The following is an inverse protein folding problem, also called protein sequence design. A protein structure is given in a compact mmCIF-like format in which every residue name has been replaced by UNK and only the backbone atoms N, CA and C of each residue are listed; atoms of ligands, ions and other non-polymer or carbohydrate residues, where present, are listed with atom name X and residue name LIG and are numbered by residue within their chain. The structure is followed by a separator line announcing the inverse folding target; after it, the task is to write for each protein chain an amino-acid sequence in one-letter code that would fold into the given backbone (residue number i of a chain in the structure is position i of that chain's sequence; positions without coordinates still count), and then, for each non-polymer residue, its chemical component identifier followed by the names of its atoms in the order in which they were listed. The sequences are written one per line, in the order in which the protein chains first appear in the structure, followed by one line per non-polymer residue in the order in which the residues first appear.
data_IF_245438144140
#
_entry.id   IF_245438144140
#
_cell.length_a   1.000
_cell.length_b   1.000
_cell.length_c   1.000
_cell.angle_alpha   90.00
_cell.angle_beta   90.00
_cell.angle_gamma   90.00
#
_symmetry.space_group_name_H-M   'P 1'
#
loop_
_entity.id
_entity.type
_entity.pdbx_description
1 polymer ?
#
# COMPACT_ATOMS: atom_id res chain seq x y z
N UNK A 1 -2.35 -6.74 50.22
CA UNK A 1 -2.96 -7.45 48.76
C UNK A 1 -4.11 -6.49 47.99
N UNK A 2 -3.73 -5.88 46.84
CA UNK A 2 -4.66 -5.19 46.35
C UNK A 2 -5.22 -6.31 45.21
N UNK A 3 -6.48 -6.02 45.24
CA UNK A 3 -7.40 -7.00 43.87
C UNK A 3 -7.29 -6.09 43.21
N UNK A 4 -6.61 -7.02 41.81
CA UNK A 4 -6.37 -6.62 40.89
C UNK A 4 -8.33 -7.21 40.47
N UNK A 5 -9.08 -6.16 40.00
CA UNK A 5 -10.56 -6.29 39.84
C UNK A 5 -10.43 -7.25 38.18
N UNK A 6 -11.15 -8.55 38.21
CA UNK A 6 -10.75 -9.46 37.03
C UNK A 6 -11.32 -8.48 35.53
N UNK A 7 -11.08 -7.70 35.61
CA UNK A 7 -11.58 -7.10 33.96
C UNK A 7 -10.28 -7.52 33.04
N UNK A 8 -10.57 -8.58 32.80
CA UNK A 8 -9.35 -9.35 31.66
C UNK A 8 -9.39 -9.46 30.35
N UNK A 9 -8.75 -10.01 29.24
CA UNK A 9 -9.59 -10.69 28.20
C UNK A 9 -9.16 -12.12 28.69
N UNK A 10 -10.60 -12.85 28.18
CA UNK A 10 -11.09 -14.23 28.27
C UNK A 10 -10.85 -14.90 26.70
N UNK A 11 -10.04 -15.61 26.42
CA UNK A 11 -10.76 -16.28 25.42
C UNK A 11 -11.67 -17.30 25.45
N UNK A 12 -12.48 -17.27 24.15
CA UNK A 12 -14.00 -18.35 24.72
C UNK A 12 -13.39 -19.62 24.42
N UNK A 13 -12.06 -19.67 24.30
CA UNK A 13 -11.58 -21.28 24.45
C UNK A 13 -12.13 -21.87 22.29
N UNK A 14 -12.86 -21.68 21.83
CA UNK A 14 -13.28 -21.71 20.09
C UNK A 14 -12.68 -20.90 19.27
N UNK A 15 -11.60 -21.11 18.34
CA UNK A 15 -11.16 -21.28 17.26
C UNK A 15 -11.61 -21.23 16.04
N UNK A 16 -12.17 -20.33 15.32
CA UNK A 16 -12.85 -20.03 14.18
C UNK A 16 -11.66 -19.88 12.66
N UNK A 17 -12.46 -20.97 11.69
CA UNK A 17 -11.98 -19.93 10.33
C UNK A 17 -12.71 -19.18 9.79
N UNK A 18 -11.77 -18.26 9.23
CA UNK A 18 -12.80 -17.16 8.89
C UNK A 18 -11.82 -15.83 7.70
N UNK A 19 -12.62 -15.04 7.32
CA UNK A 19 -12.24 -13.61 6.70
C UNK A 19 -11.99 -12.78 7.11
N UNK A 20 -10.66 -12.33 7.66
CA UNK A 20 -10.12 -11.08 8.42
C UNK A 20 -9.80 -10.10 7.71
N UNK A 21 -10.44 -8.77 7.50
CA UNK A 21 -9.82 -7.69 6.71
C UNK A 21 -9.39 -6.49 7.83
N UNK A 22 -8.33 -5.42 6.83
CA UNK A 22 -7.85 -4.13 7.16
C UNK A 22 -8.30 -3.48 6.66
N UNK A 23 -9.00 -1.91 6.81
CA UNK A 23 -9.16 -0.30 5.87
C UNK A 23 -8.37 0.35 6.79
N UNK A 24 -7.26 0.52 5.78
CA UNK A 24 -6.46 1.45 6.44
C UNK A 24 -6.75 3.00 5.98
N UNK A 25 -6.76 4.03 6.32
CA UNK A 25 -6.77 5.72 5.61
C UNK A 25 -5.19 5.53 5.20
N UNK A 26 -4.62 6.33 4.25
CA UNK A 26 -3.49 6.59 3.26
C UNK A 26 -3.71 8.07 3.61
N UNK A 27 -1.99 8.58 4.39
CA UNK A 27 -1.52 9.64 4.74
C UNK A 27 -2.59 10.28 5.94
N UNK A 28 -3.30 9.56 6.64
CA UNK A 28 -4.25 10.34 7.67
C UNK A 28 -3.60 11.55 8.75
N UNK A 29 -2.15 10.81 8.85
CA UNK A 29 -1.41 11.78 9.44
C UNK A 29 -1.16 12.89 8.91
N UNK A 30 -0.62 13.26 7.48
CA UNK A 30 -0.56 14.28 6.76
C UNK A 30 -1.78 15.13 7.01
N UNK A 31 -2.83 14.45 6.70
CA UNK A 31 -4.12 15.66 6.41
C UNK A 31 -4.70 16.06 7.52
N UNK A 32 -4.28 15.12 8.57
CA UNK A 32 -5.06 15.44 10.11
C UNK A 32 -4.18 16.92 10.65
N UNK A 33 -2.55 16.75 10.02
CA UNK A 33 -1.52 18.33 10.67
C UNK A 33 -2.35 19.42 9.93
N UNK A 34 -2.91 19.20 8.74
CA UNK A 34 -3.17 20.89 8.00
C UNK A 34 -4.76 20.91 8.13
N UNK A 35 -5.30 20.14 9.41
CA UNK A 35 -6.48 20.58 9.70
C UNK A 35 -6.48 21.73 10.90
N UNK A 36 -6.66 22.95 10.71
CA UNK A 36 -6.54 23.94 11.73
C UNK A 36 -7.60 23.58 12.93
N UNK A 37 -8.98 22.71 13.03
CA UNK A 37 -9.52 22.76 14.20
C UNK A 37 -10.12 20.88 14.81
N UNK A 38 -9.64 20.81 15.61
CA UNK A 38 -10.50 20.02 16.78
C UNK A 38 -11.53 19.33 15.94
N UNK A 39 -12.64 19.93 15.57
CA UNK A 39 -13.99 19.39 14.94
C UNK A 39 -13.54 18.64 13.95
N UNK A 40 -13.09 19.29 13.18
CA UNK A 40 -12.53 18.74 11.22
C UNK A 40 -12.00 17.54 10.75
N UNK A 41 -10.92 17.59 12.47
CA UNK A 41 -9.96 16.14 12.70
C UNK A 41 -11.33 15.09 13.10
N UNK A 42 -12.06 15.34 13.70
CA UNK A 42 -13.30 14.71 14.68
C UNK A 42 -14.23 14.03 13.53
N UNK A 43 -14.78 15.16 12.86
CA UNK A 43 -15.49 15.10 11.57
C UNK A 43 -14.99 13.90 10.26
N UNK A 44 -13.62 13.97 9.73
CA UNK A 44 -12.77 13.73 9.29
C UNK A 44 -12.91 11.71 9.72
N UNK A 45 -12.26 11.56 10.84
CA UNK A 45 -12.18 10.30 11.54
C UNK A 45 -13.75 9.58 11.59
N UNK A 46 -14.76 10.14 11.86
CA UNK A 46 -16.09 9.62 12.29
C UNK A 46 -16.90 9.18 10.91
N UNK A 47 -16.47 10.28 9.87
CA UNK A 47 -17.08 10.01 8.71
C UNK A 47 -16.52 8.51 8.26
N UNK A 48 -15.17 8.53 8.02
CA UNK A 48 -14.66 7.31 7.70
C UNK A 48 -15.07 5.89 8.23
N UNK A 49 -14.96 6.25 9.47
CA UNK A 49 -15.31 4.91 10.65
C UNK A 49 -16.41 4.58 10.10
N UNK A 50 -17.63 5.62 10.22
CA UNK A 50 -18.63 5.72 10.11
C UNK A 50 -19.26 4.58 8.72
N UNK A 51 -18.84 5.33 7.82
CA UNK A 51 -18.98 4.86 6.08
C UNK A 51 -18.69 3.38 6.20
N UNK A 52 -17.23 3.47 6.97
CA UNK A 52 -16.51 2.08 5.98
C UNK A 52 -17.23 1.25 7.03
N UNK A 53 -17.48 1.10 8.59
CA UNK A 53 -18.57 0.06 9.18
C UNK A 53 -20.06 -0.29 8.86
N UNK A 54 -20.32 0.63 7.79
CA UNK A 54 -21.70 0.58 7.45
C UNK A 54 -21.98 -0.16 6.44
N UNK A 55 -21.04 -0.10 5.12
CA UNK A 55 -20.42 -0.85 4.69
C UNK A 55 -19.99 -2.48 4.38
N UNK A 56 -19.12 -2.73 5.42
CA UNK A 56 -18.60 -4.07 5.78
C UNK A 56 -20.03 -4.98 6.55
N UNK A 57 -20.98 -4.25 7.91
CA UNK A 57 -22.15 -4.52 8.09
C UNK A 57 -23.08 -4.96 7.02
N UNK A 58 -23.34 -4.15 5.73
CA UNK A 58 -24.36 -4.58 4.92
C UNK A 58 -23.71 -5.73 3.88
N UNK A 59 -22.75 -6.15 3.98
CA UNK A 59 -22.32 -7.08 3.24
C UNK A 59 -22.10 -8.50 4.65
N UNK A 60 -22.48 -8.38 5.50
CA UNK A 60 -22.77 -9.68 6.49
C UNK A 60 -21.29 -9.32 7.71
N UNK A 61 -20.70 -8.61 7.12
CA UNK A 61 -19.27 -8.37 8.29
C UNK A 61 -20.02 -7.37 9.17
N UNK A 62 -18.69 -8.23 10.15
CA UNK A 62 -18.30 -7.69 11.57
C UNK A 62 -17.38 -6.65 11.63
N UNK A 63 -17.67 -5.54 12.50
CA UNK A 63 -16.54 -4.56 12.99
C UNK A 63 -16.21 -4.79 13.96
N UNK A 64 -14.83 -4.97 14.42
CA UNK A 64 -14.23 -5.39 15.73
C UNK A 64 -13.67 -4.54 16.06
N UNK A 65 -12.87 -3.55 15.95
CA UNK A 65 -12.49 -2.31 16.28
C UNK A 65 -11.71 -1.50 15.55
N UNK A 66 -11.96 -0.23 16.19
CA UNK A 66 -10.76 0.83 15.38
C UNK A 66 -9.28 0.84 16.08
N UNK A 67 -8.30 1.22 15.10
CA UNK A 67 -6.87 1.13 15.77
C UNK A 67 -6.43 2.58 15.06
N UNK A 68 -6.94 3.28 15.78
CA UNK A 68 -6.51 4.47 15.18
C UNK A 68 -7.26 5.06 13.62
N UNK A 69 -6.55 5.26 12.76
CA UNK A 69 -7.18 5.54 11.17
C UNK A 69 -7.21 4.08 10.25
N UNK A 70 -7.08 2.80 10.98
CA UNK A 70 -7.77 1.58 10.97
C UNK A 70 -8.56 0.93 11.14
N UNK A 71 -9.44 0.10 10.42
CA UNK A 71 -10.91 -0.61 10.60
C UNK A 71 -10.64 -2.37 10.64
N UNK A 72 -10.31 -2.63 11.59
CA UNK A 72 -10.49 -4.40 11.67
C UNK A 72 -12.09 -5.16 11.47
N UNK A 73 -12.33 -6.08 10.95
CA UNK A 73 -13.39 -6.53 10.57
C UNK A 73 -12.76 -7.68 10.05
N UNK A 74 -14.47 -8.84 10.23
CA UNK A 74 -14.17 -10.14 9.84
C UNK A 74 -15.76 -10.49 9.38
N UNK A 75 -15.63 -11.58 8.54
CA UNK A 75 -17.45 -12.02 8.14
C UNK A 75 -17.11 -13.57 8.62
N UNK A 76 -18.29 -13.66 9.32
CA UNK A 76 -18.44 -14.68 10.52
C UNK A 76 -18.66 -15.65 9.74
N UNK A 77 -19.56 -15.65 8.36
CA UNK A 77 -19.99 -16.32 7.90
C UNK A 77 -19.39 -17.42 6.65
N UNK A 78 -18.35 -16.85 7.23
CA UNK A 78 -16.74 -17.72 5.94
C UNK A 78 -16.24 -18.93 6.38
N UNK A 79 -17.25 -19.44 7.47
CA UNK A 79 -16.67 -20.31 8.57
C UNK A 79 -17.07 -21.74 7.17
N UNK A 80 -17.94 -21.23 6.49
CA UNK A 80 -17.84 -22.51 5.57
C UNK A 80 -17.33 -22.61 3.69
N UNK A 81 -16.11 -23.04 4.01
CA UNK A 81 -15.35 -22.88 2.56
C UNK A 81 -16.00 -23.33 1.43
N UNK A 82 -17.92 -24.24 1.40
CA UNK A 82 -18.03 -24.48 0.36
C UNK A 82 -19.06 -22.83 0.10
N UNK A 83 -19.13 -22.22 0.50
CA UNK A 83 -20.12 -21.05 0.19
C UNK A 83 -20.28 -20.26 -0.50
N UNK A 84 -19.36 -20.32 -1.53
CA UNK A 84 -18.72 -19.32 -2.83
C UNK A 84 -19.84 -18.16 -2.95
N UNK A 85 -21.16 -18.08 -2.05
CA UNK A 85 -22.08 -17.17 -2.34
C UNK A 85 -20.91 -15.53 -1.17
N UNK A 86 -20.64 -16.49 0.01
CA UNK A 86 -20.06 -15.51 1.05
C UNK A 86 -18.91 -15.37 0.97
N UNK A 87 -18.06 -15.63 -0.05
CA UNK A 87 -16.93 -15.39 -0.55
C UNK A 87 -16.79 -14.71 -1.49
N UNK A 88 -17.79 -14.50 -2.33
CA UNK A 88 -17.96 -12.90 -3.23
C UNK A 88 -18.33 -11.89 -2.37
N UNK A 89 -19.28 -12.13 -1.51
CA UNK A 89 -19.68 -10.92 -0.15
C UNK A 89 -18.50 -10.32 -0.10
N UNK A 90 -17.62 -11.43 0.56
CA UNK A 90 -16.65 -10.73 0.93
C UNK A 90 -15.67 -9.70 -0.14
N UNK A 91 -15.89 -9.94 -1.48
CA UNK A 91 -14.59 -9.67 -2.27
C UNK A 91 -15.79 -8.06 -3.02
N UNK A 92 -17.09 -8.24 -3.00
CA UNK A 92 -17.78 -7.05 -3.58
C UNK A 92 -18.11 -6.44 -2.17
N UNK A 93 -17.80 -6.42 -0.56
CA UNK A 93 -17.91 -5.16 0.00
C UNK A 93 -16.64 -4.73 0.21
N UNK A 94 -15.35 -4.72 -0.65
CA UNK A 94 -14.22 -4.15 -0.81
C UNK A 94 -14.44 -3.71 -1.84
N UNK A 95 -15.20 -4.11 -3.00
CA UNK A 95 -15.41 -2.98 -3.98
C UNK A 95 -16.42 -2.24 -3.58
N UNK A 96 -17.52 -2.11 -3.67
CA UNK A 96 -18.19 -1.43 -2.53
C UNK A 96 -17.27 -0.03 -2.30
N UNK A 97 -16.51 -0.63 -1.33
CA UNK A 97 -15.45 0.49 -0.29
C UNK A 97 -14.91 1.86 -1.32
N UNK A 98 -14.37 1.02 -2.52
CA UNK A 98 -13.71 1.65 -3.34
C UNK A 98 -14.57 2.65 -4.81
N UNK A 99 -15.73 1.89 -4.76
CA UNK A 99 -16.62 2.74 -5.81
C UNK A 99 -17.42 3.65 -5.02
N UNK A 100 -17.58 3.82 -3.49
CA UNK A 100 -18.58 4.56 -3.04
C UNK A 100 -17.37 5.78 -2.65
N UNK A 101 -15.82 5.46 -2.86
CA UNK A 101 -14.95 6.32 -2.55
C UNK A 101 -15.09 7.75 -2.82
N UNK A 102 -15.05 7.86 -4.60
CA UNK A 102 -15.71 9.16 -5.15
C UNK A 102 -16.89 9.69 -4.56
N UNK A 103 -18.15 9.22 -4.18
CA UNK A 103 -18.90 10.14 -3.82
C UNK A 103 -19.18 10.90 -2.09
N UNK A 104 -18.18 9.97 -1.05
CA UNK A 104 -17.71 10.08 0.19
C UNK A 104 -16.30 11.35 -0.35
N UNK A 105 -15.72 11.41 -1.12
CA UNK A 105 -15.25 12.60 -1.50
C UNK A 105 -15.42 13.63 -1.73
N UNK A 106 -16.42 13.23 -3.09
CA UNK A 106 -17.88 14.99 -3.06
C UNK A 106 -18.35 15.54 -1.69
N UNK A 107 -18.63 14.79 -1.03
CA UNK A 107 -19.38 14.99 -0.15
C UNK A 107 -18.46 15.88 1.55
N UNK A 108 -16.78 15.23 1.55
CA UNK A 108 -15.86 15.59 2.16
C UNK A 108 -15.31 17.31 1.33
N UNK A 109 -15.48 17.06 0.19
CA UNK A 109 -14.72 18.58 -0.58
C UNK A 109 -16.04 19.60 -0.06
N UNK A 110 -17.24 19.31 -0.04
CA UNK A 110 -18.26 20.09 0.66
C UNK A 110 -17.96 20.99 1.80
N UNK A 111 -17.09 20.34 2.42
CA UNK A 111 -17.19 20.43 4.50
C UNK A 111 -15.43 21.26 4.25
N UNK A 112 -14.60 20.97 3.25
CA UNK A 112 -13.39 21.52 2.98
C UNK A 112 -12.70 20.59 3.84
N UNK A 113 -12.80 19.26 3.64
CA UNK A 113 -12.13 17.94 4.58
C UNK A 113 -11.03 17.34 3.45
N UNK A 114 -10.03 16.86 3.22
CA UNK A 114 -8.87 16.02 3.15
C UNK A 114 -10.01 15.04 2.14
N UNK A 115 -9.53 14.48 0.71
CA UNK A 115 -10.84 12.99 0.50
C UNK A 115 -9.22 11.64 1.00
N UNK A 116 -10.42 10.92 1.46
CA UNK A 116 -10.08 9.45 1.57
C UNK A 116 -9.40 8.94 0.15
N UNK A 117 -8.50 7.73 0.69
CA UNK A 117 -7.58 7.14 -0.11
C UNK A 117 -7.75 5.76 1.05
N UNK A 118 -7.56 4.67 0.23
CA UNK A 118 -7.93 3.33 1.37
C UNK A 118 -7.03 2.30 1.12
N UNK A 119 -6.55 1.90 2.15
CA UNK A 119 -6.07 0.82 1.25
C UNK A 119 -6.43 -0.64 2.00
N UNK A 120 -6.87 -1.56 1.41
CA UNK A 120 -8.18 -2.79 1.87
C UNK A 120 -7.37 -3.87 1.75
N UNK A 121 -6.83 -4.77 2.48
CA UNK A 121 -6.37 -6.13 2.95
C UNK A 121 -7.22 -7.34 3.46
N UNK A 122 -7.41 -8.27 3.14
CA UNK A 122 -7.98 -9.23 3.10
C UNK A 122 -7.20 -10.82 3.60
N UNK A 123 -7.24 -11.45 4.28
CA UNK A 123 -7.17 -12.98 4.16
C UNK A 123 -7.64 -13.99 5.22
N UNK A 124 -7.86 -15.33 4.61
CA UNK A 124 -8.59 -16.37 5.39
C UNK A 124 -7.66 -17.10 6.25
N UNK A 125 -8.00 -17.43 7.62
CA UNK A 125 -7.34 -18.61 8.41
C UNK A 125 -7.96 -18.97 9.95
N UNK A 126 -7.28 -19.16 10.58
CA UNK A 126 -7.71 -19.38 12.17
C UNK A 126 -7.53 -18.26 12.59
N UNK A 127 -9.01 -17.57 13.42
CA UNK A 127 -9.16 -16.75 13.90
C UNK A 127 -9.30 -16.97 15.64
N UNK A 128 -8.61 -16.73 16.44
CA UNK A 128 -9.26 -16.65 18.04
C UNK A 128 -9.73 -15.83 18.60
N UNK A 129 -11.14 -16.01 19.02
CA UNK A 129 -12.22 -15.18 19.96
C UNK A 129 -11.93 -14.79 20.92
N UNK A 130 -11.77 -13.58 21.48
CA UNK A 130 -11.73 -13.16 22.91
C UNK A 130 -12.72 -11.82 23.21
N UNK A 131 -13.12 -11.84 24.35
CA UNK A 131 -13.96 -10.95 25.40
C UNK A 131 -12.98 -10.24 25.94
N UNK A 132 -13.29 -9.04 25.51
CA UNK A 132 -12.43 -8.08 26.45
C UNK A 132 -13.30 -7.04 27.00
N UNK A 133 -12.73 -6.81 28.31
CA UNK A 133 -13.64 -5.99 29.49
C UNK A 133 -14.68 -6.81 30.11
N UNK A 134 -15.72 -5.86 30.34
CA UNK A 134 -17.23 -6.64 30.93
C UNK A 134 -17.67 -7.85 29.99
N UNK A 135 -17.04 -8.34 28.76
CA UNK A 135 -17.05 -9.20 28.12
C UNK A 135 -18.50 -9.14 27.37
N UNK A 136 -18.35 -7.89 26.62
CA UNK A 136 -19.11 -7.02 25.77
C UNK A 136 -18.75 -6.91 24.52
N UNK A 137 -17.42 -6.52 24.47
CA UNK A 137 -16.66 -6.48 23.01
C UNK A 137 -15.44 -7.84 22.64
N UNK A 138 -16.09 -7.72 21.42
CA UNK A 138 -15.19 -8.99 20.44
C UNK A 138 -14.12 -8.40 20.24
N UNK A 139 -12.82 -9.33 20.68
CA UNK A 139 -11.64 -9.43 19.95
C UNK A 139 -11.52 -10.03 19.41
N UNK A 140 -10.04 -10.05 18.17
CA UNK A 140 -9.45 -11.52 17.73
C UNK A 140 -8.21 -11.33 17.43
N UNK A 141 -7.86 -12.41 17.69
CA UNK A 141 -6.27 -12.80 17.53
C UNK A 141 -5.52 -14.34 16.75
N UNK A 142 -4.46 -13.72 16.68
CA UNK A 142 -4.48 -15.21 15.79
C UNK A 142 -2.94 -14.75 14.85
N UNK A 143 -2.52 -15.62 14.43
CA UNK A 143 -1.24 -15.55 12.94
C UNK A 143 -2.17 -14.54 11.84
N UNK A 144 -3.30 -15.25 11.46
CA UNK A 144 -4.13 -14.63 9.96
C UNK A 144 -4.18 -13.22 10.18
N UNK A 145 -5.04 -12.73 11.80
CA UNK A 145 -4.86 -11.25 11.86
C UNK A 145 -3.66 -10.64 11.47
N UNK A 146 -2.21 -10.96 12.22
CA UNK A 146 -1.20 -10.29 12.11
C UNK A 146 -0.02 -10.32 10.84
N UNK A 147 -0.79 -11.18 10.00
CA UNK A 147 -0.25 -11.85 8.77
C UNK A 147 -1.48 -10.31 7.67
N UNK A 148 -2.50 -10.52 8.14
CA UNK A 148 -3.02 -9.56 7.14
C UNK A 148 -3.33 -8.06 7.56
N UNK A 149 -2.95 -7.73 8.63
CA UNK A 149 -2.13 -6.43 9.00
C UNK A 149 -1.03 -6.45 8.27
N UNK A 150 0.04 -7.50 8.21
CA UNK A 150 1.22 -7.38 7.28
C UNK A 150 1.45 -6.86 6.09
N UNK A 151 0.16 -7.29 5.56
CA UNK A 151 -0.80 -7.62 4.55
C UNK A 151 -1.05 -6.10 3.87
N UNK A 152 -1.29 -5.05 5.16
CA UNK A 152 -2.22 -3.78 5.06
C UNK A 152 -0.36 -2.90 5.21
N UNK A 153 -0.38 -2.77 5.56
CA UNK A 153 1.27 -2.06 5.47
C UNK A 153 2.24 -2.47 4.39
N UNK A 154 2.37 -3.72 3.56
CA UNK A 154 2.91 -3.63 2.70
C UNK A 154 2.51 -3.35 1.46
N UNK A 155 1.22 -2.88 1.67
CA UNK A 155 0.24 -2.46 0.27
C UNK A 155 0.57 -1.00 0.28
N UNK A 156 0.93 -0.48 0.88
CA UNK A 156 1.17 1.09 0.92
C UNK A 156 1.67 1.65 0.01
N UNK A 157 2.43 1.56 -1.26
CA UNK A 157 2.57 1.59 -2.41
C UNK A 157 1.10 1.66 -3.55
N UNK A 158 0.33 1.26 -2.94
CA UNK A 158 -0.91 0.73 -3.94
C UNK A 158 -2.37 1.20 -3.29
N UNK A 159 -2.60 2.41 -2.88
CA UNK A 159 -3.44 3.10 -2.66
C UNK A 159 -4.79 2.58 -3.39
N UNK A 160 -6.09 2.33 -2.91
CA UNK A 160 -7.52 2.13 -3.73
C UNK A 160 -7.73 1.07 -4.34
N UNK A 161 -6.50 0.30 -3.51
CA UNK A 161 -6.74 -1.03 -4.63
C UNK A 161 -7.28 -2.22 -3.17
N UNK A 162 -7.37 -3.90 -3.41
CA UNK A 162 -8.17 -4.83 -2.71
C UNK A 162 -6.42 -5.55 -2.77
N UNK A 163 -5.76 -5.61 -1.79
CA UNK A 163 -5.22 -6.95 -1.60
C UNK A 163 -5.36 -7.80 -0.88
N UNK A 164 -4.80 -9.51 -1.21
CA UNK A 164 -5.78 -10.82 -0.87
C UNK A 164 -4.55 -11.04 -0.49
N UNK A 165 -4.14 -11.96 0.62
CA UNK A 165 -3.30 -13.32 1.06
C UNK A 165 -3.51 -14.34 -0.01
N UNK A 166 -2.79 -15.44 0.05
CA UNK A 166 -2.10 -16.64 -0.80
C UNK A 166 -3.18 -17.42 -0.01
N UNK A 167 -3.74 -17.49 1.27
CA UNK A 167 -4.63 -18.35 1.99
C UNK A 167 -6.00 -18.07 1.45
N UNK A 168 -6.31 -16.78 1.68
CA UNK A 168 -7.75 -16.49 0.83
C UNK A 168 -7.87 -16.46 -0.41
N UNK A 169 -6.84 -16.00 -1.36
CA UNK A 169 -6.82 -16.98 -2.87
C UNK A 169 -7.19 -17.96 -3.38
N UNK A 170 -6.42 -19.13 -2.27
CA UNK A 170 -6.12 -20.71 -2.48
C UNK A 170 -7.85 -21.01 -2.46
N UNK A 171 -8.98 -20.06 -1.15
CA UNK A 171 -10.37 -20.38 -1.32
C UNK A 171 -11.10 -19.98 -3.10
N UNK A 172 -10.77 -18.95 -3.32
CA UNK A 172 -11.11 -18.17 -3.97
C UNK A 172 -11.11 -19.29 -5.57
N UNK A 173 -9.75 -19.33 -5.65
CA UNK A 173 -9.51 -20.47 -6.78
C UNK A 173 -10.25 -21.59 -7.13
N UNK A 174 -10.98 -22.23 -5.74
CA UNK A 174 -11.46 -23.29 -6.01
C UNK A 174 -12.72 -23.07 -6.43
N UNK A 175 -13.06 -21.88 -6.98
CA UNK A 175 -14.23 -21.73 -7.63
C UNK A 175 -14.13 -20.98 -8.58
N UNK A 176 -14.38 -22.22 -9.80
CA UNK A 176 -14.39 -21.80 -11.29
C UNK A 176 -14.63 -20.49 -11.41
N UNK A 177 -15.80 -20.28 -10.88
CA UNK A 177 -17.10 -18.56 -11.19
C UNK A 177 -16.61 -17.56 -10.76
N UNK A 178 -15.22 -17.71 -9.63
CA UNK A 178 -14.65 -16.41 -9.21
C UNK A 178 -13.56 -16.06 -9.87
N UNK A 179 -13.13 -17.03 -10.53
CA UNK A 179 -12.36 -16.66 -11.61
C UNK A 179 -12.63 -16.32 -12.64
N UNK A 180 -13.63 -16.52 -13.20
CA UNK A 180 -14.69 -16.54 -14.26
C UNK A 180 -14.77 -14.65 -13.97
N UNK A 181 -15.35 -14.15 -12.96
CA UNK A 181 -15.52 -12.46 -12.26
C UNK A 181 -14.62 -11.72 -12.20
N UNK A 182 -13.87 -12.24 -11.72
CA UNK A 182 -12.20 -11.69 -11.07
C UNK A 182 -11.02 -11.55 -11.79
N UNK A 183 -10.02 -10.92 -11.78
CA UNK A 183 -8.93 -10.82 -12.28
C UNK A 183 -7.89 -11.05 -10.89
N UNK A 184 -6.85 -12.01 -10.68
CA UNK A 184 -6.20 -11.86 -9.42
C UNK A 184 -4.82 -11.71 -10.21
N UNK A 185 -4.40 -10.58 -9.94
CA UNK A 185 -2.72 -10.25 -10.16
C UNK A 185 -1.92 -10.36 -8.74
N UNK A 186 -0.78 -11.10 -9.23
CA UNK A 186 -0.01 -11.61 -8.84
C UNK A 186 1.43 -10.99 -7.94
N UNK A 187 1.35 -10.56 -6.60
CA UNK A 187 2.75 -9.51 -6.64
C UNK A 187 3.66 -10.62 -6.05
N UNK A 188 4.28 -11.01 -6.71
CA UNK A 188 5.57 -12.14 -7.26
C UNK A 188 6.19 -12.06 -5.59
N UNK A 189 5.69 -12.91 -4.70
CA UNK A 189 6.71 -13.59 -3.23
C UNK A 189 7.17 -12.62 -2.73
N UNK A 190 6.03 -11.68 -1.58
CA UNK A 190 5.93 -11.25 -0.73
C UNK A 190 6.60 -11.88 0.49
N UNK A 191 8.30 -11.75 1.10
CA UNK A 191 8.22 -12.16 2.35
C UNK A 191 7.47 -11.87 3.54
N UNK A 192 6.66 -11.89 3.96
CA UNK A 192 5.85 -11.27 5.45
C UNK A 192 6.83 -11.96 6.90
N UNK A 193 7.09 -13.21 6.83
CA UNK A 193 7.58 -13.84 8.13
C UNK A 193 8.83 -14.35 7.72
N UNK A 194 9.77 -13.98 8.47
CA UNK A 194 11.54 -14.67 8.15
C UNK A 194 12.10 -15.26 7.51
N UNK A 195 11.19 -16.50 7.20
CA UNK A 195 11.97 -17.46 5.77
C UNK A 195 10.55 -18.12 4.73
N UNK A 196 9.40 -17.57 5.42
CA UNK A 196 8.48 -18.20 4.61
C UNK A 196 7.73 -16.70 3.51
N UNK A 197 7.96 -16.83 1.94
CA UNK A 197 7.10 -16.74 0.72
C UNK A 197 5.92 -17.05 1.13
N UNK A 198 4.97 -15.66 0.90
CA UNK A 198 3.79 -15.18 1.02
C UNK A 198 3.45 -14.83 0.17
N UNK A 199 2.54 -15.45 -0.93
CA UNK A 199 2.14 -14.83 -2.44
C UNK A 199 0.68 -13.70 -1.78
N UNK A 200 0.89 -12.39 -2.45
CA UNK A 200 -0.32 -11.48 -2.48
C UNK A 200 -1.25 -11.21 -4.06
N UNK A 201 -2.35 -10.91 -3.93
CA UNK A 201 -2.61 -11.05 -5.04
C UNK A 201 -3.72 -9.86 -4.84
N UNK A 202 -3.54 -9.02 -5.91
CA UNK A 202 -4.44 -7.81 -6.29
C UNK A 202 -5.85 -8.10 -6.74
N UNK A 203 -7.22 -8.03 -6.48
CA UNK A 203 -8.37 -8.31 -7.30
C UNK A 203 -8.30 -6.99 -8.21
N UNK A 204 -9.01 -7.84 -9.41
CA UNK A 204 -10.09 -6.27 -10.23
C UNK A 204 -11.19 -7.21 -10.25
N UNK A 205 -12.16 -6.56 -11.30
CA UNK A 205 -13.26 -7.22 -11.79
C UNK A 205 -12.76 -7.13 -13.07
N UNK A 206 -13.27 -8.26 -13.66
CA UNK A 206 -13.43 -8.56 -15.15
C UNK A 206 -14.36 -7.40 -15.82
N UNK A 207 -13.72 -6.47 -16.43
CA UNK A 207 -14.97 -5.83 -17.58
C UNK A 207 -15.66 -6.78 -18.32
N UNK A 208 -16.30 -7.15 -18.75
CA UNK A 208 -17.78 -7.64 -19.09
C UNK A 208 -18.24 -6.88 -20.80
N UNK A 209 -17.73 -5.86 -20.35
CA UNK A 209 -18.02 -4.64 -21.60
C UNK A 209 -17.64 -5.33 -22.76
N UNK A 210 -18.63 -6.12 -23.28
CA UNK A 210 -18.22 -6.78 -24.94
C UNK A 210 -19.21 -7.20 -25.19
N UNK A 211 -20.27 -7.05 -24.42
CA UNK A 211 -21.69 -6.42 -25.27
C UNK A 211 -22.71 -5.69 -24.34
N UNK A 212 -22.14 -4.57 -25.26
CA UNK A 212 -23.30 -3.35 -25.42
C UNK A 212 -22.79 -1.87 -24.97
N UNK A 213 -22.48 -1.43 -26.64
CA UNK A 213 -22.15 -0.39 -26.36
C UNK A 213 -23.45 0.45 -25.93
N UNK A 214 -23.12 1.29 -24.71
CA UNK A 214 -24.03 2.63 -24.21
C UNK A 214 -22.71 3.26 -23.39
N UNK A 215 -22.30 4.01 -24.51
CA UNK A 215 -21.50 4.96 -24.15
C UNK A 215 -22.21 5.90 -22.55
N UNK A 216 -21.82 5.60 -21.69
CA UNK A 216 -21.96 6.56 -20.27
C UNK A 216 -20.93 7.65 -20.25
N UNK A 217 -21.04 8.85 -21.05
CA UNK A 217 -20.03 10.15 -20.91
C UNK A 217 -20.03 9.98 -19.35
N UNK A 218 -19.44 9.70 -18.57
CA UNK A 218 -18.68 10.32 -17.33
C UNK A 218 -17.37 11.07 -17.21
N UNK A 219 -17.93 12.22 -17.81
CA UNK A 219 -17.08 13.23 -17.56
C UNK A 219 -16.80 13.97 -16.60
N UNK A 220 -16.23 13.32 -15.47
CA UNK A 220 -15.65 13.36 -14.28
C UNK A 220 -15.00 14.90 -14.58
N UNK A 221 -15.51 16.29 -14.22
CA UNK A 221 -15.03 17.44 -13.78
C UNK A 221 -13.92 17.73 -13.25
N UNK A 222 -13.68 16.69 -12.30
CA UNK A 222 -12.10 16.79 -11.06
C UNK A 222 -11.38 16.04 -11.68
N UNK A 223 -11.42 15.21 -12.77
CA UNK A 223 -10.07 14.35 -13.15
C UNK A 223 -9.44 15.19 -14.51
N UNK A 224 -10.63 15.91 -15.33
CA UNK A 224 -9.65 16.59 -16.35
C UNK A 224 -8.65 17.72 -15.82
N UNK A 225 -7.98 17.89 -14.45
CA UNK A 225 -7.01 18.84 -14.54
C UNK A 225 -6.13 17.81 -13.94
N UNK A 226 -6.28 16.98 -13.31
CA UNK A 226 -5.14 15.26 -12.39
C UNK A 226 -4.93 14.57 -13.57
N UNK A 227 -5.65 14.26 -14.40
CA UNK A 227 -6.00 13.23 -15.92
C UNK A 227 -5.05 14.10 -16.96
N UNK A 228 -5.67 15.75 -17.47
CA UNK A 228 -4.84 16.54 -18.00
C UNK A 228 -3.66 16.45 -17.84
N UNK A 229 -3.05 16.68 -16.92
CA UNK A 229 -1.67 16.55 -16.68
C UNK A 229 -0.69 14.70 -16.93
N UNK A 230 -1.57 14.02 -16.40
CA UNK A 230 -1.13 12.92 -16.42
C UNK A 230 -1.26 12.19 -17.97
N UNK A 231 -2.16 12.45 -18.76
CA UNK A 231 -2.72 12.25 -20.18
C UNK A 231 -1.84 12.85 -21.13
N UNK A 232 -1.48 14.56 -20.88
CA UNK A 232 -0.63 15.31 -21.42
C UNK A 232 0.97 14.65 -21.25
N UNK A 233 1.28 14.43 -20.13
CA UNK A 233 2.54 13.48 -20.31
C UNK A 233 2.46 12.18 -20.96
N UNK A 234 2.17 11.78 -21.39
CA UNK A 234 2.39 10.12 -22.77
C UNK A 234 2.90 10.68 -23.67
N UNK A 235 3.18 11.90 -23.75
CA UNK A 235 4.15 12.45 -24.65
C UNK A 235 5.53 12.64 -24.14
N UNK A 236 6.06 11.95 -24.34
CA UNK A 236 7.85 12.00 -24.61
C UNK A 236 8.57 13.06 -23.87
N UNK A 237 9.06 12.55 -22.42
CA UNK A 237 10.44 12.56 -21.88
C UNK A 237 10.18 12.29 -20.32
N UNK A 238 9.37 11.82 -19.88
CA UNK A 238 8.75 11.89 -18.50
C UNK A 238 10.11 11.01 -17.49
N UNK A 239 10.84 11.54 -17.02
CA UNK A 239 12.31 11.35 -16.00
C UNK A 239 11.40 10.81 -15.07
N UNK A 240 11.37 9.44 -15.31
CA UNK A 240 11.24 8.57 -14.11
C UNK A 240 12.80 8.62 -12.62
N UNK A 241 12.02 8.00 -11.27
CA UNK A 241 12.90 8.32 -10.54
C UNK A 241 12.44 7.22 -9.53
N UNK A 242 13.37 6.17 -9.05
CA UNK A 242 13.10 5.32 -7.67
C UNK A 242 13.85 5.35 -7.15
N UNK A 243 13.83 5.90 -5.67
CA UNK A 243 13.65 5.98 -4.13
C UNK A 243 14.12 4.48 -4.06
N UNK A 244 15.22 4.17 -3.30
CA UNK A 244 15.49 2.98 -1.97
C UNK A 244 16.07 3.45 -1.21
N UNK A 245 15.69 3.52 -0.22
CA UNK A 245 15.93 3.88 1.31
C UNK A 245 15.45 2.98 2.31
N UNK A 246 15.69 2.23 3.75
CA UNK A 246 15.20 1.85 4.42
C UNK A 246 14.18 3.01 5.91
N UNK A 247 14.32 3.82 5.69
CA UNK A 247 14.13 5.35 6.27
C UNK A 247 13.05 5.78 5.47
N UNK A 248 12.03 5.79 6.09
CA UNK A 248 10.67 5.92 5.53
C UNK A 248 10.33 7.60 5.36
N UNK A 249 10.86 8.42 6.68
CA UNK A 249 10.89 9.36 6.67
C UNK A 249 11.74 10.34 5.81
N UNK A 250 12.89 9.91 5.21
CA UNK A 250 13.93 10.60 4.62
C UNK A 250 13.34 10.16 2.95
N UNK A 251 12.78 9.27 2.36
CA UNK A 251 12.15 8.66 1.19
C UNK A 251 11.08 9.98 1.00
N UNK A 252 10.35 9.89 2.06
CA UNK A 252 9.28 11.21 2.18
C UNK A 252 9.50 12.10 1.80
N UNK A 253 10.82 12.95 2.65
CA UNK A 253 11.39 14.07 2.23
C UNK A 253 12.34 14.25 0.66
N UNK A 254 12.62 13.59 0.08
CA UNK A 254 12.94 13.32 -0.77
C UNK A 254 12.21 13.41 -2.21
N UNK A 255 11.17 12.81 -1.89
CA UNK A 255 10.32 12.35 -2.63
C UNK A 255 9.25 14.18 -3.11
N UNK A 256 9.08 14.45 -1.84
CA UNK A 256 8.57 15.31 -1.79
C UNK A 256 9.05 17.13 -2.55
N UNK A 257 11.05 16.43 -2.71
CA UNK A 257 11.15 17.24 -3.40
C UNK A 257 11.51 17.45 -4.82
N UNK A 258 11.35 16.00 -5.17
CA UNK A 258 11.34 15.33 -6.49
C UNK A 258 10.30 15.75 -7.34
N UNK A 259 8.69 15.79 -6.74
CA UNK A 259 7.55 15.45 -7.30
C UNK A 259 7.43 17.21 -7.33
N UNK A 260 7.75 18.01 -6.60
CA UNK A 260 7.96 19.67 -7.01
C UNK A 260 8.58 19.80 -7.85
N UNK A 261 9.45 18.87 -8.80
CA UNK A 261 9.90 19.19 -9.83
C UNK A 261 9.58 18.54 -11.40
N UNK A 262 8.32 18.17 -10.89
CA UNK A 262 7.19 17.06 -12.05
C UNK A 262 8.29 16.03 -12.30
N UNK A 263 9.13 15.49 -11.48
CA UNK A 263 9.84 14.46 -11.94
C UNK A 263 8.30 12.84 -11.34
N UNK A 264 8.10 11.97 -12.02
CA UNK A 264 7.89 10.34 -11.75
C UNK A 264 8.52 9.98 -10.73
N UNK A 265 7.85 9.81 -9.42
CA UNK A 265 8.48 9.18 -8.24
C UNK A 265 8.21 7.79 -7.59
N UNK A 266 8.62 6.94 -7.80
CA UNK A 266 8.04 5.91 -7.01
C UNK A 266 9.55 4.92 -5.68
N UNK A 267 9.27 5.23 -4.95
CA UNK A 267 9.91 4.80 -3.35
C UNK A 267 9.68 3.60 -2.94
N UNK A 268 10.76 3.19 -2.82
CA UNK A 268 10.74 1.62 -1.82
C UNK A 268 11.81 1.51 -0.64
N UNK A 269 11.07 1.41 0.89
CA UNK A 269 11.37 0.67 1.82
C UNK A 269 12.64 -0.68 1.95
N UNK A 270 12.29 -1.22 1.25
CA UNK A 270 12.88 -3.05 0.93
C UNK A 270 13.63 -2.73 -0.18
N UNK A 271 14.98 -2.76 -1.08
CA UNK A 271 15.68 -3.52 -1.72
C UNK A 271 14.88 -4.03 -3.02
N UNK A 272 14.55 -5.01 -2.39
CA UNK A 272 13.51 -6.46 -3.21
C UNK A 272 12.56 -6.37 -3.76
N UNK A 273 11.56 -5.34 -3.23
CA UNK A 273 10.46 -4.40 -4.09
C UNK A 273 11.26 -3.92 -5.20
N UNK A 274 12.21 -3.02 -5.13
CA UNK A 274 12.71 -2.16 -5.78
C UNK A 274 13.33 -2.58 -7.39
N UNK A 275 13.93 -3.68 -6.87
CA UNK A 275 14.98 -4.69 -7.85
C UNK A 275 13.16 -5.79 -8.56
N UNK A 276 12.33 -5.88 -7.89
CA UNK A 276 11.06 -6.33 -8.67
C UNK A 276 11.23 -5.63 -9.10
N UNK A 277 10.20 -4.54 -8.98
CA UNK A 277 9.85 -3.44 -10.25
C UNK A 277 10.85 -2.97 -10.92
N UNK A 278 12.18 -2.95 -10.84
CA UNK A 278 12.86 -3.03 -12.00
C UNK A 278 13.25 -3.65 -12.80
N UNK A 279 12.90 -4.76 -12.47
CA UNK A 279 12.78 -6.29 -13.63
C UNK A 279 11.82 -5.93 -14.31
N UNK A 280 10.31 -5.63 -13.78
CA UNK A 280 9.38 -5.57 -14.96
C UNK A 280 9.17 -4.21 -15.34
N UNK A 281 10.17 -3.18 -15.50
CA UNK A 281 9.71 -2.17 -16.12
C UNK A 281 10.48 -2.91 -17.65
N UNK A 282 9.96 -2.09 -18.52
CA UNK A 282 9.82 -2.46 -19.91
C UNK A 282 10.71 -1.35 -21.05
N UNK A 283 11.01 -0.46 -20.29
CA UNK A 283 11.98 0.94 -20.77
C UNK A 283 12.92 1.90 -19.80
N UNK A 284 13.68 1.58 -19.75
CA UNK A 284 14.75 2.40 -18.91
C UNK A 284 15.39 3.52 -19.05
N UNK A 285 15.09 4.07 -20.13
CA UNK A 285 15.34 5.38 -21.22
C UNK A 285 14.66 6.38 -20.06
N UNK A 286 15.35 7.66 -19.37
CA UNK A 286 14.86 8.62 -18.41
C UNK A 286 14.23 7.87 -17.30
N UNK A 287 15.32 6.75 -16.59
CA UNK A 287 15.27 5.92 -15.75
C UNK A 287 16.26 6.70 -14.46
N UNK A 288 16.71 6.92 -13.55
CA UNK A 288 17.42 7.34 -12.27
C UNK A 288 17.26 6.74 -11.16
N UNK A 289 17.94 5.86 -11.01
CA UNK A 289 17.66 5.10 -9.63
C UNK A 289 18.62 5.77 -8.10
N UNK A 290 17.60 6.13 -7.07
CA UNK A 290 18.28 6.68 -6.06
C UNK A 290 18.41 5.33 -4.62
N UNK A 291 19.75 4.99 -4.71
CA UNK A 291 20.09 4.48 -3.27
C UNK A 291 20.48 4.88 -2.25
N UNK A 292 20.18 4.44 -0.88
CA UNK A 292 21.00 4.48 -0.14
C UNK A 292 21.67 3.59 0.13
N UNK A 293 23.19 3.44 1.03
CA UNK A 293 24.05 2.53 1.21
C UNK A 293 23.84 1.30 2.10
N UNK A 294 23.15 2.09 2.72
CA UNK A 294 23.10 1.20 4.15
C UNK A 294 21.74 0.80 4.84
N UNK A 295 21.13 -0.23 4.05
CA UNK A 295 19.90 -0.67 3.94
C UNK A 295 19.82 -2.10 5.00
N UNK A 296 18.81 -2.76 5.53
CA UNK A 296 18.51 -4.45 6.10
C UNK A 296 18.88 -5.11 4.81
N UNK A 297 18.96 -6.22 5.48
CA UNK A 297 18.74 -7.13 4.43
C UNK A 297 19.89 -7.20 2.76
N UNK A 298 19.42 -6.23 1.87
CA UNK A 298 20.94 -6.01 1.38
C UNK A 298 21.09 -4.35 1.01
N UNK A 299 22.58 -4.52 0.48
CA UNK A 299 23.43 -3.05 0.67
C UNK A 299 22.70 -2.52 -0.53
N UNK A 300 23.32 -0.93 -0.77
CA UNK A 300 22.94 -0.35 -1.90
C UNK A 300 23.82 -1.06 -3.03
N UNK A 301 25.33 -1.41 -2.61
CA UNK A 301 26.12 -1.97 -3.96
C UNK A 301 25.82 -3.38 -4.37
N UNK A 302 25.30 -3.90 -3.66
CA UNK A 302 24.98 -5.09 -4.36
C UNK A 302 23.32 -4.98 -5.01
N UNK A 303 22.61 -3.99 -4.62
CA UNK A 303 21.75 -3.69 -5.41
C UNK A 303 22.02 -3.01 -6.50
N UNK A 304 22.66 -2.17 -6.37
CA UNK A 304 23.33 -1.81 -8.11
C UNK A 304 24.12 -2.74 -8.62
N UNK A 305 24.59 -3.47 -8.38
CA UNK A 305 25.07 -4.62 -9.28
C UNK A 305 24.23 -5.59 -9.72
N UNK A 306 23.16 -5.73 -9.09
CA UNK A 306 21.71 -6.42 -9.88
C UNK A 306 21.20 -5.62 -10.77
N UNK A 307 21.29 -4.38 -10.40
CA UNK A 307 20.85 -3.19 -11.01
C UNK A 307 21.13 -3.23 -12.78
N UNK A 308 22.62 -3.18 -12.40
CA UNK A 308 23.65 -2.70 -13.97
C UNK A 308 24.03 -4.60 -14.41
N UNK A 309 23.43 -5.57 -13.98
CA UNK A 309 23.11 -6.45 -14.56
C UNK A 309 21.34 -7.18 -15.35
N UNK A 310 21.40 -6.13 -15.00
CA UNK A 310 19.55 -6.17 -15.99
C UNK A 310 19.88 -4.73 -17.25
N UNK A 311 20.65 -4.04 -16.65
CA UNK A 311 20.69 -2.97 -17.85
C UNK A 311 21.85 -2.28 -17.40
N UNK A 312 23.26 -1.82 -18.06
CA UNK A 312 23.83 -1.36 -17.38
C UNK A 312 23.97 0.54 -17.52
N UNK A 313 23.15 0.43 -18.45
CA UNK A 313 22.73 2.07 -18.94
C UNK A 313 21.95 2.89 -18.11
N UNK A 314 21.33 2.11 -17.10
CA UNK A 314 20.91 2.85 -16.14
C UNK A 314 21.37 3.69 -14.91
N UNK A 315 20.90 5.00 -14.73
CA UNK A 315 21.91 5.75 -14.07
C UNK A 315 21.50 5.41 -12.77
N UNK A 316 22.57 5.31 -11.60
CA UNK A 316 22.10 5.19 -10.35
C UNK A 316 22.90 6.40 -9.27
N UNK A 317 22.54 7.12 -8.64
CA UNK A 317 22.91 7.86 -7.92
C UNK A 317 22.95 6.90 -6.43
N UNK A 318 24.01 7.20 -5.56
CA UNK A 318 23.99 7.17 -4.24
C UNK A 318 24.11 7.92 -3.03
N UNK A 319 22.94 7.81 -2.25
CA UNK A 319 23.04 8.42 -1.36
C UNK A 319 23.36 8.30 0.35
N UNK A 320 24.37 8.59 0.71
CA UNK A 320 24.74 7.87 1.81
C UNK A 320 25.38 8.52 3.28
N UNK A 321 25.24 8.15 4.53
CA UNK A 321 25.38 9.12 5.97
C UNK A 321 27.03 8.38 5.77
N UNK A 322 27.85 8.01 5.01
CA UNK A 322 28.82 7.77 5.01
C UNK A 322 30.21 8.52 4.72
N UNK A 323 30.99 8.22 5.19
CA UNK A 323 32.52 8.77 4.70
C UNK A 323 33.84 8.22 4.47
N UNK A 324 32.93 7.66 2.98
CA UNK A 324 33.63 6.99 2.23
C UNK A 324 34.12 6.89 1.05
N UNK A 325 34.28 8.51 0.93
CA UNK A 325 34.70 8.92 -1.20
C UNK A 325 35.68 7.90 -1.40
N UNK A 326 36.77 7.82 -0.23
CA UNK A 326 38.11 6.83 -0.76
C UNK A 326 37.79 5.85 -1.13
N UNK A 327 36.98 5.15 -0.47
CA UNK A 327 36.87 3.46 -0.68
C UNK A 327 35.80 3.18 -1.88
N UNK A 328 34.90 4.18 -2.23
CA UNK A 328 34.11 4.07 -3.50
C UNK A 328 34.74 3.51 -4.46
N UNK A 329 35.71 3.91 -4.68
CA UNK A 329 36.29 4.30 -6.14
C UNK A 329 37.22 2.54 -6.00
N UNK A 330 37.34 1.61 -5.02
CA UNK A 330 37.64 0.44 -4.60
C UNK A 330 36.49 -0.69 -4.64
N UNK A 331 35.57 0.05 -4.12
CA UNK A 331 34.36 -0.82 -4.01
C UNK A 331 33.43 -0.94 -5.40
N UNK A 332 32.95 0.42 -5.95
CA UNK A 332 32.54 0.40 -7.73
C UNK A 332 33.73 1.30 -8.55
N UNK A 333 34.42 0.13 -9.17
CA UNK A 333 35.35 0.81 -9.98
C UNK A 333 35.04 1.13 -11.00
N UNK A 334 35.31 2.96 -11.36
CA UNK A 334 35.00 3.39 -12.94
C UNK A 334 33.36 4.46 -12.23
N UNK A 335 32.89 4.17 -11.15
CA UNK A 335 31.55 5.21 -10.54
C UNK A 335 32.81 6.82 -10.48
N UNK A 336 31.77 7.67 -11.10
CA UNK A 336 32.47 9.21 -11.03
C UNK A 336 31.42 9.92 -9.61
N UNK A 337 32.47 10.71 -8.70
CA UNK A 337 32.00 11.26 -7.86
C UNK A 337 30.81 12.02 -7.76
N UNK A 338 29.96 12.56 -9.11
CA UNK A 338 29.20 13.38 -9.21
C UNK A 338 27.57 12.19 -8.62
N UNK A 339 27.72 10.78 -9.24
CA UNK A 339 26.45 10.21 -8.45
C UNK A 339 27.12 9.71 -7.11
N UNK A 340 27.60 10.41 -6.53
CA UNK A 340 27.43 9.95 -5.13
C UNK A 340 27.15 11.55 -3.98
N UNK A 341 26.42 11.32 -3.29
CA UNK A 341 26.08 12.39 -1.85
C UNK A 341 25.88 11.94 -1.01
N UNK A 342 26.63 13.15 0.09
CA UNK A 342 26.60 12.73 1.38
C UNK A 342 25.21 13.00 2.37
N UNK A 343 24.23 12.77 3.00
CA UNK A 343 23.43 12.70 3.93
C UNK A 343 24.42 13.75 5.47
N UNK A 344 23.46 14.70 5.55
CA UNK A 344 22.13 15.29 5.11
C UNK A 344 22.24 16.25 3.90
N UNK A 345 21.09 15.20 2.68
CA UNK A 345 21.70 16.69 1.42
C UNK A 345 20.81 17.77 1.59
N UNK A 346 21.42 18.94 1.16
CA UNK A 346 20.80 19.95 0.89
C UNK A 346 19.72 19.79 -0.70
N UNK A 347 18.58 20.70 -0.06
CA UNK A 347 17.50 20.05 -1.11
C UNK A 347 18.25 20.89 -2.65
N UNK A 348 18.88 21.89 -2.69
CA UNK A 348 19.11 22.44 -3.60
C UNK A 348 19.92 21.74 -4.84
N UNK A 349 21.32 21.57 -3.72
CA UNK A 349 22.13 20.98 -4.57
C UNK A 349 21.37 19.38 -5.05
N UNK A 350 20.89 19.05 -4.23
CA UNK A 350 19.69 17.57 -4.82
C UNK A 350 18.99 17.44 -5.76
N UNK A 351 18.32 18.75 -5.82
CA UNK A 351 17.68 19.12 -6.76
C UNK A 351 18.56 18.91 -8.76
N UNK A 352 19.58 19.80 -8.64
CA UNK A 352 20.44 20.15 -9.48
C UNK A 352 21.05 19.01 -9.79
N UNK A 353 21.46 18.27 -8.82
CA UNK A 353 22.65 16.98 -9.31
C UNK A 353 21.56 15.78 -10.36
N UNK A 354 20.53 15.78 -9.71
CA UNK A 354 19.46 15.10 -10.12
C UNK A 354 18.87 15.72 -11.94
N UNK A 355 18.97 17.03 -11.96
CA UNK A 355 18.47 17.58 -13.41
C UNK A 355 19.65 17.16 -14.29
N UNK A 356 20.99 17.66 -13.52
CA UNK A 356 22.38 17.27 -14.27
C UNK A 356 22.68 15.77 -14.82
N UNK A 357 22.22 14.94 -13.97
CA UNK A 357 21.86 13.47 -14.19
C UNK A 357 21.27 12.88 -15.30
N UNK A 358 19.88 13.46 -15.40
CA UNK A 358 18.57 13.37 -16.28
C UNK A 358 18.59 14.09 -17.70
N UNK A 359 19.47 14.72 -17.32
CA UNK A 359 19.76 15.54 -19.16
C UNK A 359 20.86 14.76 -20.02
#
# INVERSE_FOLDING_TARGET
MKHFSSKGIRFSGDSIKGCVGFIDLVDSTKNTITMDKLESTRKYYSTFINSMSEYVKSYSGKVVKNIGDCLLFYFPKTTDVNNIGVFREVIECGFKILDERYSINQELSKQRLPPFNYRISMDYGVLDLALVGDYSQIDLFGTTINLCSKINTSSSSIPNEIIIGDNFYRILKSFPKMLNSYNFINHINYQIIESNRYSLYNIKRKDFSGLNNIEVNDKNPFDEQQLGSSIRNLNNNNKRIILVDDEEDILFTYKVFLEEHDYNVTSFTDPSFAMNYIRNISNFKNLLVILDIRMKNLNGFQLHQQIKAIDPTIKVLFITALDILDEFSTIIPGISEEYIMKKPVDRKIFTSTIQKILK
#
